data_IF_187224459525
#
_entry.id   IF_187224459525
#
_cell.length_a   1.000
_cell.length_b   1.000
_cell.length_c   1.000
_cell.angle_alpha   90.00
_cell.angle_beta   90.00
_cell.angle_gamma   90.00
#
_symmetry.space_group_name_H-M   'P 1'
#
loop_
_entity.id
_entity.type
_entity.pdbx_description
1 polymer ?
#
# COMPACT_ATOMS: atom_id res chain seq x y z
N UNK A 1 18.71 -11.23 -0.42
CA UNK A 1 17.35 -11.17 -0.14
C UNK A 1 16.40 -10.76 -1.18
N UNK A 2 15.85 -11.84 -1.95
CA UNK A 2 14.71 -11.30 -3.26
C UNK A 2 13.84 -10.21 -2.95
N UNK A 3 12.91 -9.99 -1.96
CA UNK A 3 11.88 -8.85 -1.74
C UNK A 3 12.82 -7.29 -0.92
N UNK A 4 13.78 -7.00 -0.84
CA UNK A 4 14.82 -6.49 -0.48
C UNK A 4 14.09 -5.53 1.27
N UNK A 5 13.55 -6.04 1.84
CA UNK A 5 12.72 -5.58 2.98
C UNK A 5 11.94 -4.68 2.88
N UNK A 6 11.02 -4.37 4.16
CA UNK A 6 10.08 -3.30 4.08
C UNK A 6 10.54 -1.69 3.29
N UNK A 7 9.64 -0.98 2.82
CA UNK A 7 9.59 0.00 1.81
C UNK A 7 9.77 1.66 3.16
N UNK A 8 11.14 1.66 3.00
CA UNK A 8 11.33 3.00 4.35
C UNK A 8 10.48 4.43 3.60
N UNK A 9 10.07 4.29 2.37
CA UNK A 9 9.42 5.47 1.78
C UNK A 9 8.16 5.50 2.60
N UNK A 10 7.89 4.70 3.21
CA UNK A 10 6.52 4.37 4.05
C UNK A 10 6.34 4.49 5.76
N UNK A 11 7.58 5.10 6.36
CA UNK A 11 7.72 5.54 7.41
C UNK A 11 7.17 6.76 7.56
N UNK A 12 6.63 7.05 9.03
CA UNK A 12 7.16 6.24 10.18
C UNK A 12 6.38 4.59 10.45
N UNK A 13 5.44 4.49 10.23
CA UNK A 13 4.57 3.62 10.13
C UNK A 13 3.27 3.50 9.30
N UNK A 14 2.61 2.02 8.89
CA UNK A 14 1.57 1.58 8.14
C UNK A 14 1.86 1.03 6.50
N UNK A 15 1.38 0.73 5.99
CA UNK A 15 1.38 -0.28 4.96
C UNK A 15 2.43 -1.06 4.79
N UNK A 16 3.90 -0.76 5.40
CA UNK A 16 5.05 -1.20 5.09
C UNK A 16 4.55 -2.92 5.01
N UNK A 17 3.96 -3.43 5.91
CA UNK A 17 3.83 -5.02 6.41
C UNK A 17 3.11 -5.38 5.01
N UNK A 18 1.31 -4.56 4.62
CA UNK A 18 0.88 -5.32 2.92
C UNK A 18 1.68 -4.89 1.70
N UNK A 19 2.39 -4.01 2.20
CA UNK A 19 3.40 -3.52 0.91
C UNK A 19 4.50 -4.66 0.80
N UNK A 20 5.20 -5.49 1.53
CA UNK A 20 6.04 -6.34 1.70
C UNK A 20 5.47 -8.23 0.97
N UNK A 21 3.83 -7.67 1.87
CA UNK A 21 2.92 -9.09 1.81
C UNK A 21 3.05 -9.09 -0.07
N UNK A 22 1.97 -8.02 -0.82
CA UNK A 22 1.87 -7.47 -1.86
C UNK A 22 2.56 -7.84 -2.60
N UNK A 23 4.06 -7.72 -2.33
CA UNK A 23 5.30 -7.58 -3.15
C UNK A 23 5.54 -9.07 -3.70
N UNK A 24 5.86 -9.54 -2.24
CA UNK A 24 5.87 -11.36 -1.99
C UNK A 24 5.07 -11.92 -2.92
N UNK A 25 3.32 -11.80 -2.79
CA UNK A 25 2.46 -12.81 -3.96
C UNK A 25 3.12 -12.12 -5.34
N UNK A 26 3.29 -10.77 -5.76
CA UNK A 26 3.52 -10.38 -7.29
C UNK A 26 4.74 -11.54 -7.55
N UNK A 27 5.74 -11.97 -6.83
CA UNK A 27 6.99 -13.20 -7.01
C UNK A 27 6.49 -14.02 -6.73
N UNK A 28 5.14 -14.88 -6.67
CA UNK A 28 5.07 -16.31 -6.42
C UNK A 28 5.07 -16.50 -5.37
N UNK A 29 5.45 -15.86 -4.14
CA UNK A 29 5.94 -16.06 -2.51
C UNK A 29 3.86 -16.87 -2.28
N UNK A 30 4.07 -17.78 -1.21
CA UNK A 30 2.51 -17.84 -1.13
C UNK A 30 2.65 -17.43 0.58
N UNK A 31 1.19 -16.33 1.06
CA UNK A 31 0.89 -16.37 2.58
C UNK A 31 0.19 -17.30 3.07
N UNK A 32 0.77 -18.07 4.40
CA UNK A 32 0.61 -18.56 5.02
C UNK A 32 -0.36 -18.36 6.25
N UNK A 33 -1.36 -18.72 6.76
CA UNK A 33 -1.83 -18.46 8.12
C UNK A 33 -1.31 -19.68 8.78
N UNK A 34 -1.24 -19.58 10.76
CA UNK A 34 -0.88 -20.61 11.54
C UNK A 34 -1.80 -19.96 11.95
N UNK A 35 -3.02 -20.95 12.51
CA UNK A 35 -3.77 -20.76 13.49
C UNK A 35 -3.58 -21.23 14.78
N UNK A 36 -2.54 -22.24 14.77
CA UNK A 36 -1.93 -22.62 16.04
C UNK A 36 -0.75 -21.63 16.71
N UNK A 37 -0.19 -20.75 15.92
CA UNK A 37 1.15 -19.60 16.37
C UNK A 37 0.17 -18.67 17.18
N UNK A 38 0.57 -18.50 18.42
CA UNK A 38 -0.04 -17.63 19.50
C UNK A 38 0.62 -16.58 19.27
N UNK A 39 0.23 -15.25 19.42
CA UNK A 39 1.24 -14.15 19.94
C UNK A 39 0.18 -13.10 20.09
N UNK A 40 0.73 -12.23 21.57
CA UNK A 40 -0.16 -11.18 22.21
C UNK A 40 0.50 -10.22 21.83
N UNK A 41 -0.78 -9.28 21.00
CA UNK A 41 -0.47 -8.04 20.41
C UNK A 41 -1.25 -6.79 21.05
N UNK A 42 0.02 -5.57 21.92
CA UNK A 42 -0.57 -4.95 22.68
C UNK A 42 -0.54 -3.44 21.79
N UNK A 43 -2.09 -3.17 20.97
CA UNK A 43 -2.58 -2.58 20.41
C UNK A 43 -2.33 -1.19 19.93
N UNK A 44 -1.28 -0.50 19.58
CA UNK A 44 -1.45 0.93 19.08
C UNK A 44 -0.40 1.97 20.36
N UNK A 45 0.33 1.60 21.09
CA UNK A 45 0.56 1.83 22.04
C UNK A 45 1.86 3.35 21.35
N UNK A 46 1.97 3.43 20.60
CA UNK A 46 3.73 3.76 20.42
C UNK A 46 3.44 5.05 19.83
N UNK A 47 2.09 5.25 19.30
CA UNK A 47 1.56 6.45 18.24
C UNK A 47 0.65 7.30 19.30
N UNK A 48 0.23 6.84 20.13
CA UNK A 48 -0.74 7.88 21.32
C UNK A 48 -0.40 9.59 21.80
N UNK A 49 0.98 9.48 20.78
CA UNK A 49 1.97 11.19 20.85
C UNK A 49 1.45 12.11 19.65
N UNK A 50 1.56 11.19 18.94
CA UNK A 50 0.97 11.86 17.47
C UNK A 50 -0.36 12.37 17.29
N UNK A 51 -0.33 13.89 16.50
CA UNK A 51 -2.07 14.33 16.24
C UNK A 51 -2.81 13.63 15.68
N UNK A 52 -3.92 13.09 16.61
CA UNK A 52 -4.74 12.19 15.41
C UNK A 52 -4.66 12.12 13.81
N UNK A 53 -5.15 13.48 13.85
CA UNK A 53 -5.50 13.95 12.55
C UNK A 53 -4.12 13.65 11.55
N UNK A 54 -2.74 14.34 11.85
CA UNK A 54 -2.21 14.18 11.12
C UNK A 54 -1.69 12.14 10.80
N UNK A 55 -1.68 11.59 11.83
CA UNK A 55 -1.56 9.98 11.95
C UNK A 55 -2.68 9.73 10.90
N UNK A 56 -4.14 10.22 11.20
CA UNK A 56 -4.41 9.02 10.09
C UNK A 56 -4.56 10.18 8.31
N UNK A 57 -3.89 11.11 7.79
CA UNK A 57 -3.56 11.61 6.68
C UNK A 57 -2.09 10.78 6.77
N UNK A 58 -0.93 10.10 7.41
CA UNK A 58 -0.33 10.02 7.23
C UNK A 58 -0.53 8.31 6.68
N UNK A 59 -1.40 7.82 7.24
CA UNK A 59 -1.81 6.13 6.68
C UNK A 59 -2.85 6.31 5.74
N UNK A 60 -3.57 7.44 5.37
CA UNK A 60 -4.03 7.49 4.00
C UNK A 60 -3.40 8.05 2.50
N UNK A 61 -2.29 8.72 2.93
CA UNK A 61 -1.42 9.41 2.11
C UNK A 61 -0.20 8.06 1.64
N UNK A 62 0.37 7.11 2.95
CA UNK A 62 0.74 5.76 2.34
C UNK A 62 -0.31 4.95 1.72
N UNK A 63 -1.58 4.74 1.66
CA UNK A 63 -2.32 3.86 1.14
C UNK A 63 -2.29 4.34 -0.32
N UNK A 64 -2.35 5.55 -0.71
CA UNK A 64 -1.98 5.92 -2.21
C UNK A 64 -0.79 5.58 -2.41
N UNK A 65 0.23 5.74 -1.96
CA UNK A 65 1.44 5.45 -2.53
C UNK A 65 1.84 3.82 -2.68
N UNK A 66 1.38 3.00 -1.65
CA UNK A 66 1.13 1.56 -1.52
C UNK A 66 0.68 1.26 -3.43
N UNK A 67 -0.65 1.96 -3.46
CA UNK A 67 -1.58 1.55 -4.50
C UNK A 67 -0.58 2.35 -5.67
N UNK A 68 -0.42 3.33 -5.64
CA UNK A 68 0.40 3.76 -6.94
C UNK A 68 1.30 3.09 -7.23
N UNK A 69 2.57 2.39 -6.35
CA UNK A 69 4.12 1.44 -6.15
C UNK A 69 3.47 0.72 -7.07
N UNK A 70 2.51 -0.36 -6.39
CA UNK A 70 1.84 -1.77 -6.57
C UNK A 70 0.95 -2.34 -7.46
N UNK A 71 0.04 -1.43 -7.40
CA UNK A 71 -1.21 -1.62 -8.24
C UNK A 71 -0.57 -1.41 -9.97
N UNK A 72 -0.10 -2.65 -10.42
CA UNK A 72 0.75 -2.50 -12.25
C UNK A 72 -0.58 -2.76 -13.11
N UNK A 73 -1.53 -3.41 -12.71
CA UNK A 73 -2.40 -3.46 -13.78
C UNK A 73 -3.17 -1.93 -14.40
N UNK A 74 -2.95 -1.55 -15.73
CA UNK A 74 -3.94 -0.69 -16.24
C UNK A 74 -5.13 -0.78 -16.37
N UNK A 75 -6.38 -1.89 -15.79
CA UNK A 75 -7.47 -1.89 -16.10
C UNK A 75 -8.10 -1.44 -14.39
N UNK A 76 -7.23 -2.24 -13.45
CA UNK A 76 -7.14 -1.29 -11.89
C UNK A 76 -6.93 -0.17 -11.46
N UNK A 77 -5.61 0.51 -12.01
CA UNK A 77 -5.40 1.77 -11.93
C UNK A 77 -6.11 2.12 -12.76
N UNK A 78 -6.80 2.38 -13.80
CA UNK A 78 -8.04 3.12 -14.10
C UNK A 78 -9.34 3.03 -13.21
N UNK A 79 -9.81 2.45 -12.90
CA UNK A 79 -10.74 1.76 -11.29
C UNK A 79 -10.36 2.79 -10.38
N UNK A 80 -8.98 2.64 -9.91
CA UNK A 80 -8.90 3.59 -8.66
C UNK A 80 -8.52 4.75 -9.30
N UNK A 81 -8.17 5.52 -10.22
CA UNK A 81 -8.29 7.05 -11.19
C UNK A 81 -9.82 7.20 -10.64
N UNK A 82 -10.81 6.69 -11.08
CA UNK A 82 -11.59 6.92 -11.26
C UNK A 82 -12.53 7.11 -9.68
N UNK A 83 -11.78 6.05 -8.91
CA UNK A 83 -12.37 6.34 -7.39
C UNK A 83 -11.87 7.41 -6.62
N UNK A 84 -10.66 7.40 -7.37
CA UNK A 84 -9.97 8.28 -6.35
C UNK A 84 -10.55 10.21 -6.76
N UNK A 85 -10.56 10.26 -7.89
CA UNK A 85 -11.44 11.45 -8.33
C UNK A 85 -13.22 11.40 -7.81
N UNK A 86 -13.54 10.42 -7.58
CA UNK A 86 -14.82 10.38 -6.55
C UNK A 86 -14.96 10.92 -5.04
N UNK A 87 -13.86 10.26 -4.45
CA UNK A 87 -13.44 10.38 -3.30
C UNK A 87 -13.00 12.06 -2.99
N UNK A 88 -12.59 12.83 -3.68
CA UNK A 88 -11.74 13.73 -3.86
C UNK A 88 -13.35 14.76 -4.08
N UNK A 89 -14.01 14.45 -4.83
CA UNK A 89 -15.42 15.08 -5.49
C UNK A 89 -16.27 14.74 -3.65
N UNK A 90 -16.89 13.81 -3.47
CA UNK A 90 -17.01 13.69 -2.03
C UNK A 90 -17.10 14.24 -0.96
N UNK A 91 -15.47 14.45 -0.68
CA UNK A 91 -14.77 15.08 0.53
C UNK A 91 -13.52 15.87 0.08
N UNK A 92 -13.45 16.96 -0.43
CA UNK A 92 -12.72 17.50 -1.37
C UNK A 92 -11.24 17.91 -0.27
N UNK A 93 -11.62 17.88 1.47
CA UNK A 93 -10.37 17.75 2.27
C UNK A 93 -9.77 16.57 2.19
N UNK A 94 -9.88 15.54 1.11
CA UNK A 94 -9.21 14.76 0.76
C UNK A 94 -7.67 14.83 -0.27
N UNK A 95 -8.02 16.31 -0.95
CA UNK A 95 -7.10 16.87 -1.79
C UNK A 95 -5.86 17.09 -1.23
N UNK A 96 -5.95 17.46 0.09
CA UNK A 96 -4.66 17.43 0.93
C UNK A 96 -3.68 16.39 1.20
N UNK A 97 -4.38 15.19 0.92
CA UNK A 97 -3.72 13.86 1.20
C UNK A 97 -3.29 13.41 -0.35
N UNK A 98 -4.01 13.72 -1.26
CA UNK A 98 -3.40 13.90 -3.08
C UNK A 98 -2.56 14.70 -2.90
N UNK A 99 -2.47 15.54 -2.46
CA UNK A 99 -0.78 16.83 -2.49
C UNK A 99 0.35 16.01 -1.60
N UNK A 100 -0.16 15.66 -0.80
CA UNK A 100 0.57 15.11 0.37
C UNK A 100 1.43 13.41 -0.25
N UNK A 101 1.02 12.81 -0.96
CA UNK A 101 1.53 12.33 -1.77
C UNK A 101 1.71 11.93 -2.98
N UNK A 102 1.76 13.22 -4.22
CA UNK A 102 2.24 13.94 -5.21
C UNK A 102 3.74 14.33 -5.14
N UNK A 103 3.99 14.71 -3.55
CA UNK A 103 5.49 15.48 -2.80
C UNK A 103 6.77 13.91 -2.75
N UNK A 104 5.62 12.74 -2.90
CA UNK A 104 6.91 11.73 -2.81
C UNK A 104 6.45 10.88 -4.10
N UNK A 105 5.99 11.16 -5.85
CA UNK A 105 5.88 10.76 -6.50
C UNK A 105 7.20 10.08 -8.05
N UNK A 106 7.84 11.11 -7.62
CA UNK A 106 9.32 10.78 -8.21
C UNK A 106 9.78 9.33 -7.59
N UNK A 107 10.00 9.44 -6.12
CA UNK A 107 9.98 7.65 -5.43
C UNK A 107 9.29 6.97 -5.81
N UNK A 108 7.95 7.20 -6.27
CA UNK A 108 7.10 6.13 -6.41
C UNK A 108 7.46 5.55 -7.45
N UNK A 109 7.57 6.76 -8.69
CA UNK A 109 7.74 6.19 -9.79
C UNK A 109 8.88 5.13 -10.58
N UNK A 110 9.43 5.35 -9.79
CA UNK A 110 11.13 4.73 -9.57
C UNK A 110 10.72 3.42 -8.97
N UNK A 111 10.04 3.48 -7.87
CA UNK A 111 9.44 1.84 -7.01
C UNK A 111 9.13 0.82 -8.03
N UNK A 112 7.78 1.96 -8.66
CA UNK A 112 6.59 1.41 -9.66
C UNK A 112 7.46 0.64 -10.98
N UNK A 113 8.23 1.33 -11.34
CA UNK A 113 9.33 0.93 -12.59
C UNK A 113 10.23 -0.41 -12.32
N UNK A 114 10.41 -0.52 -10.62
CA UNK A 114 10.81 -1.54 -10.22
C UNK A 114 10.05 -2.90 -9.95
N UNK A 115 8.80 -2.22 -9.91
CA UNK A 115 7.87 -3.35 -9.17
C UNK A 115 7.00 -4.20 -10.72
N UNK A 116 7.08 -3.19 -11.74
CA UNK A 116 6.67 -3.78 -12.80
C UNK A 116 7.50 -4.94 -13.43
N UNK A 117 9.12 -4.41 -13.33
CA UNK A 117 10.09 -5.80 -13.39
C UNK A 117 9.95 -7.00 -13.10
N UNK A 118 9.62 -6.87 -11.79
CA UNK A 118 9.95 -7.64 -10.87
C UNK A 118 8.51 -8.59 -10.80
N UNK A 119 7.36 -7.99 -10.98
CA UNK A 119 6.26 -9.09 -11.15
C UNK A 119 6.02 -10.26 -11.72
N UNK A 120 5.54 -11.29 -11.46
CA UNK A 120 5.79 -12.61 -11.67
C UNK A 120 4.10 -12.76 -11.54
N UNK A 121 3.43 -12.53 -10.89
CA UNK A 121 2.17 -12.86 -10.68
C UNK A 121 0.81 -11.37 -10.54
N UNK A 122 0.02 -11.44 -11.63
CA UNK A 122 -0.74 -10.15 -12.16
C UNK A 122 -1.72 -10.20 -10.96
N UNK A 123 -2.23 -8.48 -11.16
CA UNK A 123 -2.79 -8.34 -9.95
C UNK A 123 -4.11 -9.20 -9.54
N UNK A 124 -4.75 -9.53 -11.42
CA UNK A 124 -6.10 -10.03 -10.81
C UNK A 124 -5.82 -11.48 -10.15
N UNK A 125 -4.63 -11.96 -10.97
CA UNK A 125 -4.85 -13.55 -10.08
C UNK A 125 -4.39 -13.35 -8.76
N UNK A 126 -4.00 -12.18 -8.23
CA UNK A 126 -3.86 -12.26 -7.28
C UNK A 126 -5.01 -12.20 -6.39
N UNK A 127 -5.95 -10.72 -6.61
CA UNK A 127 -7.35 -10.60 -6.56
C UNK A 127 -7.96 -11.62 -6.28
N UNK A 128 -8.11 -12.76 -7.36
CA UNK A 128 -8.82 -14.12 -7.87
C UNK A 128 -8.77 -14.87 -6.63
N UNK A 129 -7.19 -15.14 -6.13
CA UNK A 129 -6.71 -16.05 -5.05
C UNK A 129 -7.42 -16.03 -3.93
N UNK A 130 -8.16 -14.71 -3.31
CA UNK A 130 -9.15 -14.25 -2.11
C UNK A 130 -10.44 -14.28 -2.65
N UNK A 131 -10.92 -13.99 -3.39
CA UNK A 131 -12.30 -14.34 -4.29
C UNK A 131 -12.70 -15.81 -3.73
N UNK A 132 -13.81 -16.42 -2.62
CA UNK A 132 -13.93 -17.01 -2.56
C UNK A 132 -15.66 -17.47 -3.77
#
# INVERSE_FOLDING_TARGET
MKLGGMDEKLFPAYWEDLDLCYRALKRGFRLIWEPSAKVVHEHETTYSKMPKKYFQRMKERNQLLLIWKNLTSSSLFRKHLVGLVRRILKGPGYIRIVFMALGKLKDVIRLRNKEIKETWVSDEAIFASFTK
#
